data_IF_352169244450
#
_entry.id   IF_352169244450
#
_cell.length_a   1.000
_cell.length_b   1.000
_cell.length_c   1.000
_cell.angle_alpha   90.00
_cell.angle_beta   90.00
_cell.angle_gamma   90.00
#
_symmetry.space_group_name_H-M   'P 1'
#
loop_
_entity.id
_entity.type
_entity.pdbx_description
1 polymer ?
#
# COMPACT_ATOMS: atom_id res chain seq x y z
N UNK A 1 32.54 -8.10 39.32
CA UNK A 1 31.04 -8.83 39.30
C UNK A 1 30.18 -8.01 38.93
N UNK A 2 30.23 -6.46 39.98
CA UNK A 2 29.27 -5.13 39.91
C UNK A 2 29.23 -4.49 38.49
N UNK A 3 30.44 -4.09 38.26
CA UNK A 3 31.24 -3.70 37.07
C UNK A 3 30.76 -4.62 35.44
N UNK A 4 30.52 -5.57 35.73
CA UNK A 4 30.04 -6.58 34.48
C UNK A 4 28.75 -6.61 34.09
N UNK A 5 27.59 -6.79 35.14
CA UNK A 5 26.59 -6.32 35.83
C UNK A 5 25.80 -5.18 34.88
N UNK A 6 26.25 -3.78 35.27
CA UNK A 6 26.17 -2.69 34.76
C UNK A 6 26.23 -2.33 33.26
N UNK A 7 27.64 -3.20 33.11
CA UNK A 7 28.24 -2.84 31.59
C UNK A 7 26.90 -3.95 30.83
N UNK A 8 26.32 -5.14 31.56
CA UNK A 8 25.72 -6.04 30.65
C UNK A 8 23.61 -5.12 30.14
N UNK A 9 23.71 -4.47 31.70
CA UNK A 9 22.39 -3.68 31.38
C UNK A 9 22.21 -2.61 30.78
N UNK A 10 23.62 -1.74 30.67
CA UNK A 10 23.48 -0.84 29.81
C UNK A 10 23.97 -1.29 28.34
N UNK A 11 24.47 -1.59 27.75
CA UNK A 11 24.43 -2.45 26.31
C UNK A 11 23.27 -3.16 26.29
N UNK A 12 22.21 -3.75 27.18
CA UNK A 12 20.77 -4.32 26.52
C UNK A 12 19.75 -2.99 26.17
N UNK A 13 20.15 -2.00 27.44
CA UNK A 13 19.59 -1.02 27.19
C UNK A 13 19.79 -0.22 25.32
N UNK A 14 20.78 0.00 25.28
CA UNK A 14 21.50 0.46 24.34
C UNK A 14 20.53 -0.27 22.87
N UNK A 15 21.09 -1.71 22.53
CA UNK A 15 20.49 -2.63 22.23
C UNK A 15 19.01 -2.62 21.53
N UNK A 16 18.14 -2.41 23.15
CA UNK A 16 16.83 -1.94 23.34
C UNK A 16 16.31 -0.71 22.26
N UNK A 17 17.31 0.35 22.61
CA UNK A 17 17.32 2.26 22.38
C UNK A 17 17.36 2.24 20.11
N UNK A 18 18.17 1.12 20.30
CA UNK A 18 18.54 1.04 18.65
C UNK A 18 18.12 0.84 18.18
N UNK A 19 17.25 -0.74 18.61
CA UNK A 19 16.54 -1.45 17.43
C UNK A 19 15.23 -0.41 17.69
N UNK A 20 14.50 0.30 18.37
CA UNK A 20 13.32 1.19 18.35
C UNK A 20 13.55 2.17 17.59
N UNK A 21 14.77 3.21 17.49
CA UNK A 21 14.98 4.02 16.82
C UNK A 21 15.15 3.68 15.45
N UNK A 22 15.71 2.31 15.03
CA UNK A 22 15.99 1.85 13.56
C UNK A 22 14.28 1.48 12.73
N UNK A 23 13.36 1.00 14.12
CA UNK A 23 11.95 0.29 13.58
C UNK A 23 11.59 1.51 12.89
N UNK A 24 11.41 2.68 13.97
CA UNK A 24 11.09 3.87 12.95
C UNK A 24 11.43 4.03 11.62
N UNK A 25 12.97 4.27 11.79
CA UNK A 25 13.27 4.64 10.17
C UNK A 25 12.39 3.74 9.34
N UNK A 26 12.81 2.16 9.35
CA UNK A 26 12.20 0.93 8.44
C UNK A 26 10.84 1.43 7.78
N UNK A 27 9.87 1.77 8.91
CA UNK A 27 8.44 2.27 8.48
C UNK A 27 8.47 3.58 7.60
N UNK A 28 9.16 4.48 7.84
CA UNK A 28 9.24 5.65 7.17
C UNK A 28 10.04 5.70 5.43
N UNK A 29 10.95 4.02 5.30
CA UNK A 29 11.46 4.28 4.28
C UNK A 29 10.63 3.06 3.47
N UNK A 30 10.16 2.16 4.16
CA UNK A 30 8.42 1.28 3.39
C UNK A 30 7.69 2.38 2.69
N UNK A 31 7.30 3.45 3.28
CA UNK A 31 6.35 4.37 2.79
C UNK A 31 6.82 5.07 1.81
N UNK A 32 8.07 5.28 2.04
CA UNK A 32 8.71 6.21 0.95
C UNK A 32 9.30 5.51 -0.13
N UNK A 33 9.68 4.55 -0.23
CA UNK A 33 10.40 3.37 -1.30
C UNK A 33 8.68 2.58 -1.76
N UNK A 34 7.61 2.59 -0.97
CA UNK A 34 6.18 2.22 -1.99
C UNK A 34 5.97 2.93 -3.50
N UNK A 35 6.11 4.40 -3.15
CA UNK A 35 5.91 5.22 -4.52
C UNK A 35 6.67 4.88 -5.58
N UNK A 36 7.44 4.13 -5.14
CA UNK A 36 8.95 4.19 -6.79
C UNK A 36 8.96 2.64 -7.10
N UNK A 37 8.29 1.69 -6.49
CA UNK A 37 8.16 0.28 -7.72
C UNK A 37 7.18 0.52 -8.69
N UNK A 38 8.14 0.86 -10.06
CA UNK A 38 7.55 1.10 -11.53
C UNK A 38 7.09 -0.66 -11.70
N UNK A 39 6.15 -0.55 -12.29
CA UNK A 39 5.26 -2.21 -12.77
C UNK A 39 4.31 -1.68 -13.73
N UNK A 40 4.39 -2.50 -14.32
CA UNK A 40 3.34 -2.51 -15.83
C UNK A 40 2.10 -2.48 -15.40
N UNK A 41 1.08 -1.99 -15.87
CA UNK A 41 -0.59 -2.18 -15.69
C UNK A 41 -0.75 -2.13 -16.99
N UNK A 42 -2.09 -2.88 -17.26
CA UNK A 42 -3.12 -3.27 -18.10
C UNK A 42 -4.00 -1.59 -18.12
N UNK A 43 -3.65 -0.69 -19.11
CA UNK A 43 -4.94 0.43 -18.76
C UNK A 43 -5.32 0.31 -20.26
N UNK A 44 -7.12 0.55 -20.55
CA UNK A 44 -7.49 0.82 -21.75
C UNK A 44 -7.39 2.35 -22.35
N UNK A 45 -6.95 2.48 -23.81
CA UNK A 45 -6.36 3.48 -24.25
C UNK A 45 -6.94 3.30 -25.83
N UNK A 46 -7.72 4.19 -26.43
CA UNK A 46 -7.94 4.05 -27.63
C UNK A 46 -9.03 2.39 -28.03
N UNK A 47 -9.89 2.54 -27.27
CA UNK A 47 -10.17 1.34 -27.62
C UNK A 47 -9.59 -0.25 -27.37
N UNK A 48 -8.33 -0.02 -26.85
CA UNK A 48 -7.56 -1.15 -27.06
C UNK A 48 -6.87 -1.24 -25.49
N UNK A 49 -6.56 -2.83 -25.25
CA UNK A 49 -5.83 -2.70 -23.63
C UNK A 49 -4.31 -3.07 -23.96
N UNK A 50 -3.66 -1.75 -23.54
CA UNK A 50 -2.18 -1.51 -23.90
C UNK A 50 -1.61 -1.60 -22.02
N UNK A 51 -0.23 -2.35 -21.99
CA UNK A 51 0.69 -2.08 -21.00
C UNK A 51 1.15 -1.04 -21.37
N UNK A 52 1.25 0.15 -20.16
CA UNK A 52 1.74 1.20 -19.93
C UNK A 52 1.99 0.98 -18.14
N UNK A 53 3.48 1.91 -17.82
CA UNK A 53 4.36 1.70 -16.94
C UNK A 53 3.29 2.86 -15.92
N UNK A 54 3.08 3.04 -14.85
CA UNK A 54 2.19 3.39 -13.89
C UNK A 54 3.05 5.28 -14.01
N UNK A 55 3.78 5.43 -14.02
CA UNK A 55 4.22 6.26 -13.85
C UNK A 55 3.64 7.78 -15.33
N UNK A 56 3.05 6.85 -16.14
CA UNK A 56 1.68 7.44 -17.41
C UNK A 56 0.92 7.49 -17.32
N UNK A 57 0.03 7.42 -16.03
CA UNK A 57 -1.17 7.22 -15.49
C UNK A 57 -2.28 8.36 -16.07
N UNK A 58 -2.98 8.90 -16.45
CA UNK A 58 -3.91 9.74 -16.21
C UNK A 58 -5.17 9.33 -15.82
N UNK A 59 -5.72 10.77 -14.97
CA UNK A 59 -6.91 10.62 -14.14
C UNK A 59 -7.96 10.43 -15.43
N UNK A 60 -8.89 9.11 -14.97
CA UNK A 60 -9.48 9.09 -15.85
C UNK A 60 -9.33 7.38 -16.70
N UNK A 61 -8.24 7.09 -16.53
CA UNK A 61 -7.59 5.71 -17.23
C UNK A 61 -8.92 4.50 -16.56
N UNK A 62 -9.14 3.57 -17.63
CA UNK A 62 -9.67 2.37 -17.01
C UNK A 62 -8.57 1.55 -17.01
N UNK A 63 -8.30 0.74 -15.77
CA UNK A 63 -7.45 0.12 -15.73
C UNK A 63 -7.70 -1.69 -15.09
N UNK A 64 -6.98 -2.86 -15.45
CA UNK A 64 -7.66 -3.44 -15.07
C UNK A 64 -6.58 -4.18 -13.46
N UNK A 65 -6.88 -4.45 -12.32
CA UNK A 65 -6.23 -4.96 -11.24
C UNK A 65 -6.16 -6.48 -11.14
N UNK A 66 -5.76 -7.09 -11.42
CA UNK A 66 -5.33 -8.57 -11.47
C UNK A 66 -4.83 -9.09 -9.78
N UNK A 67 -4.81 -10.38 -9.35
CA UNK A 67 -3.99 -10.87 -8.44
C UNK A 67 -2.84 -10.74 -8.84
N UNK A 68 -1.90 -10.22 -7.97
CA UNK A 68 -0.06 -9.76 -8.29
C UNK A 68 0.54 -10.72 -7.35
N UNK A 69 1.50 -11.65 -8.12
CA UNK A 69 1.65 -12.88 -7.40
C UNK A 69 3.25 -11.87 -6.86
N UNK A 70 3.90 -10.58 -6.86
CA UNK A 70 4.93 -10.09 -6.44
C UNK A 70 4.26 -8.88 -5.37
N UNK A 71 2.78 -8.94 -4.76
CA UNK A 71 3.00 -8.33 -3.85
C UNK A 71 3.18 -6.57 -4.50
N UNK A 72 2.08 -5.98 -5.25
CA UNK A 72 2.39 -5.14 -6.40
C UNK A 72 1.23 -4.35 -5.34
N UNK A 73 2.00 -3.00 -5.29
CA UNK A 73 1.06 -2.27 -4.02
C UNK A 73 -0.24 -1.31 -5.04
N UNK A 74 -1.39 -0.87 -4.74
CA UNK A 74 -2.15 -0.07 -5.79
C UNK A 74 -1.42 0.66 -5.68
N UNK A 75 -1.13 1.65 -6.64
CA UNK A 75 -0.22 2.33 -7.19
C UNK A 75 -1.00 3.54 -7.01
N UNK A 76 -2.22 4.05 -7.22
CA UNK A 76 -2.53 5.40 -7.36
C UNK A 76 -4.45 5.03 -6.15
N UNK A 77 -4.79 6.24 -6.25
CA UNK A 77 -6.04 5.91 -5.80
C UNK A 77 -6.75 5.70 -6.70
N UNK A 78 -7.88 4.47 -6.47
CA UNK A 78 -8.85 4.14 -7.97
C UNK A 78 -10.25 3.64 -7.31
N UNK A 79 -11.37 4.33 -8.21
CA UNK A 79 -12.60 3.68 -8.15
C UNK A 79 -12.97 2.45 -8.35
N UNK A 80 -13.29 1.68 -7.59
CA UNK A 80 -14.11 0.38 -8.26
C UNK A 80 -15.46 0.16 -9.21
N UNK A 81 -15.01 0.16 -10.43
CA UNK A 81 -15.73 -0.14 -11.24
C UNK A 81 -16.65 -1.26 -11.45
N UNK A 82 -16.12 -2.53 -11.13
CA UNK A 82 -16.74 -3.33 -11.32
C UNK A 82 -16.03 -4.57 -10.61
N UNK A 83 -16.67 -5.98 -10.40
CA UNK A 83 -16.10 -6.47 -9.44
C UNK A 83 -16.24 -6.40 -7.61
N UNK A 84 -15.60 -7.45 -6.53
CA UNK A 84 -14.78 -6.67 -5.86
C UNK A 84 -13.25 -7.31 -5.87
N UNK A 85 -13.07 -7.09 -4.46
CA UNK A 85 -11.88 -7.72 -4.28
C UNK A 85 -11.53 -7.08 -2.61
N UNK A 86 -10.10 -7.76 -1.70
CA UNK A 86 -10.13 -7.73 -0.64
C UNK A 86 -8.31 -7.11 -0.50
N UNK A 87 -8.47 -5.81 0.13
CA UNK A 87 -6.66 -5.37 0.10
C UNK A 87 -6.76 -5.14 1.64
N UNK A 88 -4.98 -5.31 1.36
CA UNK A 88 -4.59 -5.31 2.69
C UNK A 88 -4.27 -3.62 2.58
N UNK A 89 -4.74 -2.72 3.50
CA UNK A 89 -4.89 -1.79 3.89
C UNK A 89 -3.65 -1.17 5.20
N UNK A 90 -2.85 -2.16 5.80
CA UNK A 90 -2.30 -2.19 7.14
C UNK A 90 -0.99 -1.33 6.83
N UNK A 91 -0.75 -1.65 5.55
CA UNK A 91 0.60 0.03 5.46
C UNK A 91 0.24 0.77 5.67
N UNK A 92 -0.77 1.32 5.02
CA UNK A 92 -1.37 3.10 5.45
C UNK A 92 -2.39 3.40 6.84
N UNK A 93 -2.77 2.33 7.13
CA UNK A 93 -3.66 2.43 8.08
C UNK A 93 -2.83 1.87 9.52
N UNK A 94 -2.03 1.05 9.82
CA UNK A 94 -1.13 0.50 10.72
C UNK A 94 -2.11 -0.09 11.02
N UNK A 95 -3.18 -0.70 10.65
CA UNK A 95 -4.35 -2.15 11.41
C UNK A 95 -4.00 -3.29 10.31
N UNK A 96 -3.63 -4.62 11.11
CA UNK A 96 -3.90 -5.82 10.36
C UNK A 96 -4.51 -6.02 10.04
N UNK A 97 -5.65 -5.47 9.33
CA UNK A 97 -6.96 -6.10 8.90
C UNK A 97 -7.06 -5.91 7.46
N UNK A 98 -7.62 -6.88 6.69
CA UNK A 98 -7.84 -6.63 5.54
C UNK A 98 -9.92 -6.52 5.03
N UNK A 99 -9.64 -5.53 4.28
CA UNK A 99 -10.76 -4.88 4.22
C UNK A 99 -11.61 -5.57 2.81
N UNK A 100 -12.90 -5.87 2.87
CA UNK A 100 -13.63 -5.98 1.55
C UNK A 100 -13.98 -4.80 1.09
N UNK A 101 -13.63 -4.53 -0.43
CA UNK A 101 -14.15 -3.15 -1.28
C UNK A 101 -14.64 -3.88 -2.41
N UNK A 102 -16.28 -3.18 -2.67
CA UNK A 102 -17.20 -3.56 -3.44
C UNK A 102 -16.67 -2.45 -4.34
N UNK A 103 -18.09 -2.77 -5.57
CA UNK A 103 -17.95 -1.56 -6.88
C UNK A 103 -18.86 -0.77 -6.19
N UNK A 104 -18.87 0.42 -7.28
CA UNK A 104 -19.89 1.53 -6.94
C UNK A 104 -21.41 0.95 -7.90
N UNK A 105 -21.35 -0.13 -8.65
CA UNK A 105 -22.78 -0.49 -9.34
C UNK A 105 -23.42 -1.07 -7.85
N UNK A 106 -23.19 -1.71 -7.15
CA UNK A 106 -23.68 -2.38 -5.67
C UNK A 106 -24.39 -0.97 -4.59
N UNK A 107 -24.21 0.13 -5.26
CA UNK A 107 -24.63 1.44 -4.77
C UNK A 107 -26.13 1.62 -5.37
N UNK A 108 -27.06 2.18 -4.47
CA UNK A 108 -28.20 2.91 -4.94
C UNK A 108 -28.18 3.68 -5.62
N UNK A 109 -28.65 4.22 -6.88
CA UNK A 109 -28.60 5.46 -7.72
C UNK A 109 -29.14 6.42 -7.15
N UNK A 110 -29.38 6.44 -6.15
CA UNK A 110 -29.90 7.81 -5.53
C UNK A 110 -29.54 8.14 -3.80
N UNK A 111 -28.24 7.40 -3.49
CA UNK A 111 -27.83 7.90 -2.03
C UNK A 111 -26.79 8.84 -2.49
N UNK A 112 -25.70 9.06 -3.38
CA UNK A 112 -24.66 9.86 -2.29
C UNK A 112 -23.57 10.14 -3.33
N UNK A 113 -23.94 10.92 -4.67
CA UNK A 113 -23.82 11.38 -5.70
C UNK A 113 -24.40 12.60 -6.27
N UNK A 114 -24.23 13.66 -5.47
CA UNK A 114 -24.15 15.19 -5.72
C UNK A 114 -23.30 15.97 -5.90
N UNK A 115 -22.57 16.02 -7.02
CA UNK A 115 -21.47 16.88 -7.62
C UNK A 115 -21.45 16.88 -8.82
#
# INVERSE_FOLDING_TARGET
MLAMFEMLIVKQQMMNITMIRNMGNKRYLVIRNMGNKRYLVNVYRNKKWVNINFDQFLVGDLVTIGRSLNNNNVPCNLLLLHGSCILDESTLIGENVSLMKESIQTLEPNGYFYY
#
